data_IF_210434149503
#
_entry.id   IF_210434149503
#
_cell.length_a   1.000
_cell.length_b   1.000
_cell.length_c   1.000
_cell.angle_alpha   90.00
_cell.angle_beta   90.00
_cell.angle_gamma   90.00
#
_symmetry.space_group_name_H-M   'P 1'
#
loop_
_entity.id
_entity.type
_entity.pdbx_description
1 polymer ?
#
# COMPACT_ATOMS: atom_id res chain seq x y z
N UNK A 1 -27.66 -49.64 17.72
CA UNK A 1 -26.27 -48.70 17.08
C UNK A 1 -26.63 -47.86 16.24
N UNK A 2 -27.15 -46.16 17.07
CA UNK A 2 -27.72 -44.95 16.06
C UNK A 2 -27.31 -43.87 16.69
N UNK A 3 -26.64 -43.91 17.68
CA UNK A 3 -26.34 -42.42 18.81
C UNK A 3 -24.96 -41.88 18.18
N UNK A 4 -23.82 -42.78 17.18
CA UNK A 4 -22.49 -41.74 17.76
C UNK A 4 -22.50 -41.03 15.96
N UNK A 5 -23.86 -41.35 15.47
CA UNK A 5 -23.46 -40.49 13.99
C UNK A 5 -23.58 -38.90 14.14
N UNK A 6 -24.01 -38.58 14.81
CA UNK A 6 -24.59 -37.03 15.46
C UNK A 6 -22.78 -36.45 15.29
N UNK A 7 -21.89 -36.90 16.54
CA UNK A 7 -21.12 -35.90 16.55
C UNK A 7 -19.81 -35.94 15.67
N UNK A 8 -20.08 -36.41 14.38
CA UNK A 8 -18.58 -36.53 13.30
C UNK A 8 -19.48 -35.31 12.75
N UNK A 9 -20.42 -34.42 12.62
CA UNK A 9 -20.73 -33.97 11.41
C UNK A 9 -20.24 -32.33 12.07
N UNK A 10 -20.38 -32.17 13.07
CA UNK A 10 -19.67 -30.69 13.74
C UNK A 10 -18.18 -30.35 13.71
N UNK A 11 -17.74 -31.06 13.82
CA UNK A 11 -15.97 -31.17 13.41
C UNK A 11 -15.23 -30.93 12.41
N UNK A 12 -16.47 -30.88 11.24
CA UNK A 12 -16.00 -30.22 9.82
C UNK A 12 -16.60 -29.23 9.63
N UNK A 13 -17.30 -28.16 10.23
CA UNK A 13 -18.01 -26.72 10.07
C UNK A 13 -16.85 -26.00 10.90
N UNK A 14 -16.07 -26.18 12.02
CA UNK A 14 -15.35 -25.46 12.15
C UNK A 14 -13.50 -25.49 11.69
N UNK A 15 -13.38 -25.88 10.05
CA UNK A 15 -12.08 -25.91 9.41
C UNK A 15 -12.52 -24.63 8.17
N UNK A 16 -13.45 -24.10 8.19
CA UNK A 16 -13.95 -23.67 7.11
C UNK A 16 -13.77 -22.30 7.37
N UNK A 17 -13.90 -21.76 8.52
CA UNK A 17 -14.04 -20.55 8.95
C UNK A 17 -12.35 -19.62 8.39
N UNK A 18 -11.05 -20.15 8.67
CA UNK A 18 -9.40 -19.77 8.38
C UNK A 18 -9.20 -19.67 6.97
N UNK A 19 -10.40 -20.02 6.12
CA UNK A 19 -9.76 -19.45 4.12
C UNK A 19 -10.42 -18.57 3.77
N UNK A 20 -11.34 -17.95 4.63
CA UNK A 20 -12.35 -16.43 3.98
C UNK A 20 -10.72 -15.52 4.00
N UNK A 21 -10.13 -14.81 5.47
CA UNK A 21 -9.29 -14.41 4.93
C UNK A 21 -8.19 -13.40 3.87
N UNK A 22 -8.20 -15.09 3.53
CA UNK A 22 -6.95 -14.87 2.16
C UNK A 22 -7.31 -14.58 0.81
N UNK A 23 -8.88 -14.87 0.55
CA UNK A 23 -9.69 -14.55 -0.64
C UNK A 23 -9.65 -13.27 -0.76
N UNK A 24 -10.22 -12.48 0.47
CA UNK A 24 -10.60 -11.03 0.17
C UNK A 24 -9.11 -9.87 0.39
N UNK A 25 -7.88 -10.92 0.85
CA UNK A 25 -6.50 -9.89 0.32
C UNK A 25 -6.53 -9.77 -0.84
N UNK A 26 -6.38 -11.27 -1.56
CA UNK A 26 -6.30 -11.49 -3.01
C UNK A 26 -6.81 -10.69 -3.66
N UNK A 27 -8.72 -10.14 -3.58
CA UNK A 27 -9.29 -9.45 -4.44
C UNK A 27 -9.15 -8.03 -4.30
N UNK A 28 -8.85 -7.49 -2.86
CA UNK A 28 -8.29 -5.99 -2.96
C UNK A 28 -6.92 -5.86 -3.83
N UNK A 29 -5.80 -6.64 -3.81
CA UNK A 29 -5.07 -6.58 -4.43
C UNK A 29 -4.71 -6.83 -6.23
N UNK A 30 -5.90 -7.47 -6.57
CA UNK A 30 -6.19 -7.25 -7.38
C UNK A 30 -6.57 -5.82 -8.72
N UNK A 31 -7.68 -5.30 -7.58
CA UNK A 31 -8.22 -4.40 -8.12
C UNK A 31 -7.21 -2.75 -7.79
N UNK A 32 -6.04 -2.82 -7.09
CA UNK A 32 -5.43 -1.72 -7.50
C UNK A 32 -5.04 -1.20 -9.06
N UNK A 33 -5.05 0.28 -9.48
CA UNK A 33 -4.17 0.60 -10.58
C UNK A 33 -2.70 0.57 -10.77
N UNK A 34 -2.29 0.42 -11.72
CA UNK A 34 -0.58 0.38 -12.05
C UNK A 34 -0.05 0.94 -11.50
N UNK A 35 -0.60 2.76 -11.16
CA UNK A 35 -0.17 3.48 -10.86
C UNK A 35 0.02 3.31 -8.85
N UNK A 36 -1.29 2.59 -8.31
CA UNK A 36 -0.47 2.31 -7.23
C UNK A 36 0.12 0.98 -6.52
N UNK A 37 0.62 -0.03 -8.31
CA UNK A 37 1.42 -0.88 -7.73
C UNK A 37 2.70 -0.35 -7.77
N UNK A 38 2.81 0.72 -8.82
CA UNK A 38 4.20 1.52 -8.99
C UNK A 38 4.39 1.68 -7.85
N UNK A 39 3.40 2.84 -6.86
CA UNK A 39 3.92 3.27 -5.76
C UNK A 39 4.25 1.99 -4.67
N UNK A 40 3.54 0.92 -4.29
CA UNK A 40 3.80 0.02 -3.58
C UNK A 40 5.20 -0.81 -3.69
N UNK A 41 5.88 -0.77 -5.35
CA UNK A 41 6.83 -0.74 -5.86
C UNK A 41 7.71 0.25 -4.99
N UNK A 42 7.51 1.24 -5.29
CA UNK A 42 8.59 2.20 -4.34
C UNK A 42 9.35 1.94 -3.03
N UNK A 43 7.96 1.86 -2.62
CA UNK A 43 7.92 1.58 -1.04
C UNK A 43 8.87 0.46 -0.63
N UNK A 44 8.71 -0.06 -1.30
CA UNK A 44 9.31 -1.87 -0.95
C UNK A 44 10.55 -1.85 -1.15
N UNK A 45 11.31 -1.02 -1.97
CA UNK A 45 12.18 -0.96 -2.65
C UNK A 45 13.23 0.09 -1.65
N UNK A 46 12.84 0.63 -1.18
CA UNK A 46 13.56 1.38 0.24
C UNK A 46 13.82 -0.11 1.21
N UNK A 47 13.50 -1.12 1.18
CA UNK A 47 13.97 -2.51 1.65
C UNK A 47 15.30 -3.33 1.24
N UNK A 48 15.62 -2.27 -0.25
CA UNK A 48 16.68 -3.18 -0.95
C UNK A 48 18.10 -2.56 -0.30
N UNK A 49 18.96 -4.04 -0.23
CA UNK A 49 19.88 -3.23 0.38
C UNK A 49 20.86 -2.38 0.09
N UNK A 50 20.41 -1.55 -1.28
CA UNK A 50 21.00 -0.72 -2.14
C UNK A 50 20.65 0.95 -1.40
N UNK A 51 19.37 0.25 -1.18
CA UNK A 51 18.60 1.34 -1.10
C UNK A 51 18.58 1.77 0.98
N UNK A 52 18.84 0.86 1.60
CA UNK A 52 19.12 0.93 3.09
C UNK A 52 19.81 2.44 3.33
N UNK A 53 19.29 2.81 4.83
CA UNK A 53 20.20 3.64 5.29
C UNK A 53 21.81 3.91 5.37
N UNK A 54 22.09 4.85 4.76
CA UNK A 54 23.92 4.75 5.31
C UNK A 54 24.16 5.16 6.51
N UNK A 55 25.36 5.12 7.25
CA UNK A 55 25.51 5.12 8.58
C UNK A 55 25.26 6.61 8.67
N UNK A 56 25.45 7.73 7.86
CA UNK A 56 25.55 8.91 7.96
C UNK A 56 24.46 9.20 7.96
N UNK A 57 23.42 8.77 7.07
CA UNK A 57 21.79 8.50 7.66
C UNK A 57 21.15 8.35 8.68
N UNK A 58 21.34 7.16 9.21
CA UNK A 58 21.63 6.33 11.11
C UNK A 58 21.25 7.57 11.68
N UNK A 59 22.34 8.23 11.23
CA UNK A 59 23.01 9.52 12.40
C UNK A 59 22.29 10.13 12.89
N UNK A 60 21.48 10.94 11.91
CA UNK A 60 20.90 11.78 11.49
C UNK A 60 20.00 12.51 13.36
N UNK A 61 19.21 11.27 13.75
CA UNK A 61 18.39 11.36 14.71
C UNK A 61 17.27 11.86 14.88
N UNK A 62 17.09 11.50 13.15
CA UNK A 62 15.12 11.80 12.90
C UNK A 62 15.02 10.21 12.54
N UNK A 63 13.41 10.46 12.52
CA UNK A 63 12.76 9.43 11.92
C UNK A 63 12.38 9.72 10.45
N UNK A 64 12.79 10.83 9.80
CA UNK A 64 12.60 11.17 8.27
C UNK A 64 13.44 10.51 7.46
N UNK A 65 12.78 10.41 6.64
CA UNK A 65 13.54 9.65 5.44
C UNK A 65 14.65 10.47 5.13
N UNK A 66 15.64 10.26 4.45
CA UNK A 66 16.54 11.31 3.85
C UNK A 66 16.28 11.41 2.21
N UNK A 67 17.37 12.85 1.71
CA UNK A 67 16.91 13.33 0.47
C UNK A 67 16.58 12.32 -0.39
N UNK A 68 18.06 11.45 -0.33
CA UNK A 68 18.16 10.24 -1.57
C UNK A 68 17.30 9.09 -1.77
N UNK A 69 16.51 8.86 -0.32
CA UNK A 69 15.78 7.97 -0.39
C UNK A 69 14.02 8.47 -0.52
N UNK A 70 14.05 9.46 0.04
CA UNK A 70 12.53 10.20 -0.80
C UNK A 70 12.43 10.51 -2.19
N UNK A 71 13.85 10.47 -2.53
CA UNK A 71 13.78 10.62 -4.13
C UNK A 71 13.88 9.34 -5.25
N UNK A 72 14.10 8.13 -4.59
CA UNK A 72 13.39 7.06 -5.21
C UNK A 72 11.63 6.94 -4.47
N UNK A 73 11.09 7.45 -4.05
CA UNK A 73 9.72 7.84 -4.36
C UNK A 73 9.24 8.44 -4.89
N UNK A 74 9.52 9.95 -5.53
CA UNK A 74 9.09 11.03 -5.59
C UNK A 74 8.42 10.40 -7.67
N UNK A 75 9.11 9.54 -7.83
CA UNK A 75 8.78 9.33 -9.54
C UNK A 75 7.01 8.56 -9.21
N UNK A 76 7.44 7.20 -8.44
CA UNK A 76 6.12 7.34 -8.41
C UNK A 76 5.04 7.71 -8.05
N UNK A 77 4.87 8.61 -7.34
CA UNK A 77 4.35 9.09 -6.21
C UNK A 77 4.00 10.48 -7.06
N UNK A 78 5.02 10.91 -8.09
CA UNK A 78 4.15 12.10 -9.33
C UNK A 78 3.30 11.03 -10.42
N UNK A 79 3.86 10.28 -10.33
CA UNK A 79 2.83 9.05 -11.56
C UNK A 79 1.29 8.93 -10.55
N UNK A 80 1.44 8.62 -9.57
CA UNK A 80 0.32 8.30 -8.63
C UNK A 80 -0.75 9.53 -8.34
N UNK A 81 -0.48 10.76 -8.52
CA UNK A 81 -0.88 11.93 -8.31
C UNK A 81 -1.70 12.56 -9.71
N UNK A 82 -0.56 12.45 -10.56
CA UNK A 82 -1.09 12.57 -11.85
C UNK A 82 -2.21 11.69 -12.65
N UNK A 83 -2.48 10.65 -11.81
CA UNK A 83 -3.36 9.69 -12.42
C UNK A 83 -4.73 9.97 -11.87
N UNK A 84 -4.78 10.81 -11.03
CA UNK A 84 -6.06 11.44 -10.75
C UNK A 84 -6.51 12.49 -11.49
N UNK A 85 -5.94 12.79 -12.57
CA UNK A 85 -6.20 14.20 -13.70
C UNK A 85 -5.19 15.34 -12.83
N UNK A 86 -4.84 14.97 -12.17
CA UNK A 86 -3.84 16.41 -11.79
C UNK A 86 -2.89 16.36 -12.59
N UNK A 87 -2.86 18.18 -12.90
CA UNK A 87 -1.75 18.47 -13.73
C UNK A 87 -0.27 18.23 -13.07
N UNK A 88 0.93 18.35 -13.99
CA UNK A 88 2.19 18.80 -13.60
C UNK A 88 2.31 19.82 -12.76
N UNK A 89 1.75 21.28 -13.31
CA UNK A 89 2.16 22.47 -12.96
C UNK A 89 0.72 22.75 -11.88
N UNK A 90 -0.14 22.28 -11.45
CA UNK A 90 -1.27 22.01 -10.23
C UNK A 90 -0.08 21.08 -9.17
N UNK A 91 0.43 20.08 -9.52
CA UNK A 91 1.01 19.33 -8.67
C UNK A 91 2.34 20.09 -8.04
N UNK A 92 3.05 20.90 -9.28
CA UNK A 92 3.94 21.84 -8.64
C UNK A 92 3.80 22.99 -7.51
N UNK A 93 2.60 23.63 -8.46
CA UNK A 93 1.97 24.89 -7.32
C UNK A 93 1.57 23.86 -5.88
N UNK A 94 0.73 23.23 -5.79
CA UNK A 94 0.35 22.98 -4.36
C UNK A 94 1.69 22.27 -3.71
N UNK A 95 2.84 21.37 -4.37
CA UNK A 95 3.77 20.97 -3.20
C UNK A 95 5.28 22.01 -3.20
N UNK A 96 5.00 22.77 -3.94
CA UNK A 96 6.36 23.53 -3.48
C UNK A 96 7.62 23.08 -4.78
N UNK A 97 7.15 21.95 -5.77
CA UNK A 97 8.22 20.62 -5.98
C UNK A 97 8.76 20.27 -4.43
N UNK A 98 8.19 20.12 -3.37
CA UNK A 98 9.05 19.80 -1.99
C UNK A 98 8.54 17.73 -2.31
N UNK A 99 10.07 17.05 -1.87
CA UNK A 99 9.67 15.69 -1.90
C UNK A 99 8.73 15.49 -1.01
N UNK A 100 9.11 16.07 -0.08
CA UNK A 100 8.36 15.21 1.22
C UNK A 100 6.36 15.59 1.21
N UNK A 101 6.26 16.81 0.75
CA UNK A 101 4.73 17.28 0.01
C UNK A 101 4.23 16.30 -1.01
N UNK A 102 5.00 15.80 -1.63
CA UNK A 102 4.83 15.15 -2.96
C UNK A 102 4.34 13.47 -2.61
N UNK A 103 5.36 12.99 -1.66
CA UNK A 103 5.48 11.55 -1.02
C UNK A 103 4.01 11.65 -0.12
N UNK A 104 3.77 12.23 0.87
CA UNK A 104 2.65 12.67 2.00
C UNK A 104 1.06 12.89 0.96
N UNK A 105 1.19 13.71 -0.37
CA UNK A 105 0.00 13.59 -1.25
C UNK A 105 -0.67 12.58 -1.75
N UNK A 106 0.84 11.63 -2.56
CA UNK A 106 0.60 10.22 -3.10
C UNK A 106 0.09 9.58 -1.82
N UNK A 107 0.35 9.82 -1.16
CA UNK A 107 -0.02 8.45 -0.12
C UNK A 107 -1.19 9.39 0.60
N UNK A 108 -2.02 10.03 0.28
CA UNK A 108 -3.36 10.12 0.97
C UNK A 108 -4.21 9.88 -0.67
N UNK A 109 -3.67 10.08 -1.15
CA UNK A 109 -4.61 9.39 -3.05
C UNK A 109 -4.48 7.98 -2.25
N UNK A 110 -3.50 7.18 -2.44
CA UNK A 110 -3.59 5.85 -2.03
C UNK A 110 -4.10 5.51 -1.05
N UNK A 111 -4.11 5.86 0.04
CA UNK A 111 -5.19 5.42 1.01
C UNK A 111 -6.75 5.51 0.65
N UNK A 112 -7.30 6.58 0.46
CA UNK A 112 -8.49 7.05 -0.43
C UNK A 112 -8.59 5.85 -1.48
N UNK A 113 -7.97 5.82 -2.35
CA UNK A 113 -8.28 4.64 -3.40
C UNK A 113 -8.56 2.88 -2.52
N UNK A 114 -7.65 3.16 -1.82
CA UNK A 114 -7.52 1.87 -0.98
C UNK A 114 -8.78 1.42 0.05
N UNK A 115 -9.36 2.73 0.58
CA UNK A 115 -10.89 2.75 1.35
C UNK A 115 -11.83 2.21 0.08
N UNK A 116 -11.83 3.11 -0.88
CA UNK A 116 -13.01 2.82 -1.90
C UNK A 116 -12.73 1.66 -2.55
N UNK A 117 -11.68 0.82 -2.62
CA UNK A 117 -11.60 -0.26 -3.15
C UNK A 117 -12.21 -1.51 -1.53
N UNK A 118 -11.91 -0.79 -0.84
CA UNK A 118 -12.52 -1.98 0.43
C UNK A 118 -13.73 -1.71 0.36
N UNK A 119 -14.06 -0.59 0.55
CA UNK A 119 -16.13 -0.46 0.36
C UNK A 119 -16.80 -0.89 -0.54
N UNK A 120 -15.97 -1.22 -2.10
CA UNK A 120 -16.63 -1.84 -2.93
C UNK A 120 -16.73 -3.38 -2.74
N UNK A 121 -16.06 -3.94 -1.86
CA UNK A 121 -15.89 -5.56 -1.99
C UNK A 121 -16.97 -6.19 -0.66
N UNK A 122 -17.07 -4.94 0.03
CA UNK A 122 -18.18 -5.40 1.46
C UNK A 122 -19.49 -4.72 0.91
N UNK A 123 -19.78 -4.15 -0.43
CA UNK A 123 -20.78 -3.88 -0.37
C UNK A 123 -21.58 -4.88 -1.56
#
# INVERSE_FOLDING_TARGET
>A
MKKYFLSAAIAVLTLASCNNEGSAVNTVETMKTPQMEKFDKAFKSLGDPQNRPTEEEKKRNTSELSDRRKALLVPASKELIISTGVTEAELTRKTGGDMSQIIVWATQIYMQKSDEIRKNIKS
#
